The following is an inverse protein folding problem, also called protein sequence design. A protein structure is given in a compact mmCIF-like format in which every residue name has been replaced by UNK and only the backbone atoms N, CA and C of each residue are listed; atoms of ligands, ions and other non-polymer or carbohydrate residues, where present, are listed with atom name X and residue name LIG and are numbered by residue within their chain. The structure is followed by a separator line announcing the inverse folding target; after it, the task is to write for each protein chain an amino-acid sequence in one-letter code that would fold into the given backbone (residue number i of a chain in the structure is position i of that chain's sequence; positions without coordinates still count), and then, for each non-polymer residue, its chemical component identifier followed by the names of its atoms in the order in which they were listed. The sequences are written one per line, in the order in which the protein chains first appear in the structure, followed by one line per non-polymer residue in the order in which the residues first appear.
data_IF_897615167034
#
_entry.id   IF_897615167034
#
_cell.length_a   1.000
_cell.length_b   1.000
_cell.length_c   1.000
_cell.angle_alpha   90.00
_cell.angle_beta   90.00
_cell.angle_gamma   90.00
#
_symmetry.space_group_name_H-M   'P 1'
#
loop_
_entity.id
_entity.type
_entity.pdbx_description
1 polymer ?
#
# COMPACT_ATOMS: atom_id res chain seq x y z
N UNK A 1 -8.30 28.78 -0.60
CA UNK A 1 -9.07 28.17 -1.60
C UNK A 1 -8.77 27.92 -2.91
N UNK A 2 -8.53 29.60 -3.76
CA UNK A 2 -8.32 29.95 -4.64
C UNK A 2 -7.04 28.65 -5.45
N UNK A 3 -6.09 28.65 -4.52
CA UNK A 3 -5.07 28.03 -5.44
C UNK A 3 -5.28 26.77 -5.91
N UNK A 4 -6.46 26.21 -5.07
CA UNK A 4 -6.93 24.70 -4.96
C UNK A 4 -7.99 24.35 -6.76
N UNK A 5 -8.71 25.12 -6.93
CA UNK A 5 -9.53 25.37 -7.69
C UNK A 5 -8.89 25.76 -9.21
N UNK A 6 -7.63 26.36 -9.06
CA UNK A 6 -6.63 27.19 -9.88
C UNK A 6 -5.66 25.64 -10.48
N UNK A 7 -5.90 25.08 -9.42
CA UNK A 7 -4.98 23.67 -9.48
C UNK A 7 -6.05 22.50 -10.06
N UNK A 8 -6.76 22.34 -9.79
CA UNK A 8 -8.14 21.96 -10.47
C UNK A 8 -8.57 21.63 -11.96
N UNK A 9 -8.58 23.19 -12.23
CA UNK A 9 -9.04 24.08 -13.57
C UNK A 9 -7.65 23.63 -14.81
N UNK A 10 -6.80 23.29 -14.18
CA UNK A 10 -5.06 23.04 -14.87
C UNK A 10 -5.14 21.42 -15.44
N UNK A 11 -5.73 20.73 -14.37
CA UNK A 11 -6.22 19.34 -14.63
C UNK A 11 -7.17 18.88 -15.86
N UNK A 12 -6.97 18.23 -16.57
CA UNK A 12 -8.01 17.73 -17.81
C UNK A 12 -8.64 16.58 -17.43
N UNK A 13 -9.87 16.60 -18.04
CA UNK A 13 -10.95 15.24 -17.48
C UNK A 13 -10.49 14.02 -17.72
N UNK A 14 -9.38 13.80 -18.13
CA UNK A 14 -8.76 11.90 -17.94
C UNK A 14 -7.31 12.55 -16.81
N UNK A 15 -7.32 13.66 -16.21
CA UNK A 15 -6.07 13.48 -15.22
C UNK A 15 -6.68 12.95 -13.92
N UNK A 16 -8.25 13.98 -14.24
CA UNK A 16 -9.21 13.80 -12.56
C UNK A 16 -9.52 12.29 -12.75
N UNK A 17 -10.19 11.51 -13.63
CA UNK A 17 -10.57 10.30 -13.82
C UNK A 17 -8.79 9.28 -12.73
N UNK A 18 -7.90 9.44 -13.19
CA UNK A 18 -6.59 8.85 -12.47
C UNK A 18 -6.19 9.55 -11.65
N UNK A 19 -6.60 10.56 -11.29
CA UNK A 19 -6.50 10.69 -9.93
C UNK A 19 -7.12 10.34 -8.92
N UNK A 20 -8.20 10.11 -9.35
CA UNK A 20 -8.87 9.56 -8.47
C UNK A 20 -8.90 7.48 -7.97
N UNK A 21 -8.66 6.99 -9.19
CA UNK A 21 -7.91 5.53 -9.42
C UNK A 21 -6.54 5.62 -8.69
N UNK A 22 -5.91 6.35 -8.19
CA UNK A 22 -4.82 6.49 -7.73
C UNK A 22 -5.20 6.66 -6.11
N UNK A 23 -5.92 8.02 -5.96
CA UNK A 23 -6.50 7.92 -4.58
C UNK A 23 -7.15 6.56 -4.13
N UNK A 24 -7.89 5.84 -4.88
CA UNK A 24 -8.22 4.57 -4.22
C UNK A 24 -7.23 3.25 -4.42
N UNK A 25 -6.20 3.81 -5.16
CA UNK A 25 -4.80 2.76 -4.77
C UNK A 25 -4.33 2.76 -3.70
N UNK A 26 -4.07 4.38 -2.93
CA UNK A 26 -3.48 4.87 -1.56
C UNK A 26 -3.98 4.66 -0.82
N UNK A 27 -5.16 4.43 -0.72
CA UNK A 27 -6.36 3.94 0.54
C UNK A 27 -6.33 2.72 0.88
N UNK A 28 -6.46 1.75 -0.40
CA UNK A 28 -6.13 0.14 -0.20
C UNK A 28 -4.84 0.09 0.11
N UNK A 29 -3.27 0.50 -0.21
CA UNK A 29 -1.85 0.28 0.18
C UNK A 29 -1.78 0.83 1.56
N UNK A 30 -2.34 2.05 1.91
CA UNK A 30 -2.25 2.74 3.75
C UNK A 30 -3.19 1.36 4.23
N UNK A 31 -4.27 0.74 4.31
CA UNK A 31 -4.92 0.19 4.75
C UNK A 31 -4.04 -1.28 5.01
N UNK A 32 -3.73 -1.49 3.49
CA UNK A 32 -2.63 -3.28 4.04
C UNK A 32 -1.53 -2.40 4.35
N UNK A 33 -0.90 -1.48 4.77
CA UNK A 33 0.44 -0.90 5.44
C UNK A 33 -0.05 -1.09 7.05
N UNK A 34 -1.11 -0.85 7.34
CA UNK A 34 -2.00 -0.70 8.63
C UNK A 34 -2.07 -2.22 8.91
N UNK A 35 -2.64 -3.28 8.05
CA UNK A 35 -2.50 -4.47 8.76
C UNK A 35 -1.50 -5.32 8.69
N UNK A 36 -0.34 -5.01 7.31
CA UNK A 36 1.03 -5.40 7.97
C UNK A 36 1.83 -5.27 9.18
N UNK A 37 1.64 -3.75 9.66
CA UNK A 37 2.32 -3.46 10.39
C UNK A 37 1.60 -3.87 12.33
N UNK A 38 0.22 -4.08 11.89
CA UNK A 38 -0.63 -4.90 13.04
C UNK A 38 -0.39 -6.41 13.48
N UNK A 39 -0.01 -6.89 12.21
CA UNK A 39 0.34 -8.27 11.98
C UNK A 39 1.76 -8.72 12.97
N UNK A 40 2.16 -7.95 12.81
CA UNK A 40 4.08 -8.21 13.79
C UNK A 40 3.03 -8.18 15.43
N UNK A 41 1.90 -7.82 15.63
CA UNK A 41 2.25 -8.15 17.23
C UNK A 41 1.77 -9.36 17.73
N UNK A 42 0.65 -10.47 17.07
CA UNK A 42 0.62 -11.68 17.05
C UNK A 42 1.64 -12.64 17.05
N UNK A 43 2.80 -11.89 15.93
CA UNK A 43 4.00 -13.14 15.96
C UNK A 43 4.93 -12.19 17.35
N UNK A 44 5.06 -11.40 17.74
CA UNK A 44 5.86 -10.83 19.04
C UNK A 44 5.09 -11.90 20.71
N UNK A 45 4.07 -11.91 19.97
CA UNK A 45 3.54 -12.68 21.04
C UNK A 45 3.62 -14.07 21.13
N UNK A 46 4.04 -14.37 19.90
CA UNK A 46 4.17 -15.88 19.46
C UNK A 46 5.67 -16.55 19.81
N UNK A 47 6.40 -15.79 20.08
CA UNK A 47 7.54 -16.12 19.90
C UNK A 47 7.86 -15.65 21.61
N UNK A 48 7.21 -14.79 22.66
CA UNK A 48 7.22 -14.54 23.64
C UNK A 48 6.56 -15.54 24.72
N UNK A 49 5.30 -15.79 24.49
CA UNK A 49 4.74 -16.85 24.89
C UNK A 49 4.18 -17.83 23.85
N UNK A 50 4.64 -18.87 23.37
CA UNK A 50 3.68 -19.48 22.44
C UNK A 50 2.53 -20.50 23.22
N UNK A 51 2.61 -20.83 24.23
CA UNK A 51 1.30 -21.59 24.75
C UNK A 51 0.22 -20.30 25.24
N UNK A 52 0.79 -19.35 24.79
CA UNK A 52 -0.75 -18.23 24.75
C UNK A 52 -1.58 -18.29 23.59
N UNK A 53 -1.01 -18.51 22.39
CA UNK A 53 -1.77 -18.65 21.38
C UNK A 53 -2.84 -19.46 21.10
N UNK A 54 -2.09 -20.71 22.18
CA UNK A 54 -3.39 -21.98 21.76
C UNK A 54 -4.41 -21.61 22.56
N UNK A 55 -4.60 -20.25 23.17
CA UNK A 55 -5.76 -19.64 23.96
C UNK A 55 -6.44 -19.02 22.71
N UNK A 56 -6.06 -18.44 21.56
CA UNK A 56 -7.36 -18.24 20.39
C UNK A 56 -7.55 -19.17 19.69
N UNK A 57 -8.88 -19.18 19.41
CA UNK A 57 -9.45 -20.13 18.91
C UNK A 57 -9.40 -20.40 17.22
N UNK A 58 -9.12 -19.10 16.38
CA UNK A 58 -8.35 -19.04 14.83
C UNK A 58 -7.01 -19.86 14.93
N UNK A 59 -6.11 -19.68 16.05
CA UNK A 59 -4.82 -20.26 15.72
C UNK A 59 -4.58 -21.34 16.60
N UNK A 60 -5.95 -22.14 17.14
CA UNK A 60 -5.83 -23.35 17.70
C UNK A 60 -6.53 -24.06 16.65
N UNK A 61 -7.93 -23.56 15.90
CA UNK A 61 -7.84 -24.57 14.82
C UNK A 61 -6.82 -24.71 13.50
N UNK A 62 -6.00 -23.78 13.82
CA UNK A 62 -5.09 -23.62 12.63
C UNK A 62 -3.99 -24.77 12.92
N UNK A 63 -3.29 -24.96 14.19
CA UNK A 63 -2.58 -25.31 14.83
C UNK A 63 -3.32 -27.47 14.89
N UNK A 64 -4.92 -27.22 14.83
CA UNK A 64 -5.23 -28.52 15.29
C UNK A 64 -4.99 -29.30 13.81
N UNK A 65 -5.47 -28.43 12.59
CA UNK A 65 -5.67 -28.60 11.18
C UNK A 65 -4.41 -29.02 10.66
N UNK A 66 -3.47 -28.43 10.96
CA UNK A 66 -1.77 -28.58 10.85
C UNK A 66 -1.60 -29.81 11.31
N UNK A 67 -1.86 -30.45 12.22
CA UNK A 67 -1.58 -31.57 13.14
C UNK A 67 -0.14 -30.98 13.79
N UNK A 68 0.06 -30.14 13.91
CA UNK A 68 1.05 -29.39 14.74
C UNK A 68 1.67 -30.28 15.81
N UNK A 69 2.81 -31.12 16.37
CA UNK A 69 3.47 -31.59 17.25
C UNK A 69 4.25 -30.92 18.68
N UNK A 70 4.43 -29.49 18.37
CA UNK A 70 4.81 -28.36 19.00
C UNK A 70 4.83 -27.17 18.95
N UNK A 71 4.57 -26.49 19.79
CA UNK A 71 4.02 -24.54 19.32
C UNK A 71 5.54 -23.95 19.09
N UNK A 72 6.23 -24.43 18.66
CA UNK A 72 7.78 -24.14 18.02
C UNK A 72 6.87 -23.81 16.25
N UNK A 73 6.35 -25.37 15.97
CA UNK A 73 6.23 -25.43 14.69
C UNK A 73 4.87 -24.49 14.07
N UNK A 74 4.69 -23.64 14.79
CA UNK A 74 2.83 -22.77 15.00
C UNK A 74 4.23 -21.25 15.03
N UNK A 75 4.86 -21.32 15.32
CA UNK A 75 5.79 -20.17 15.58
C UNK A 75 6.66 -20.10 14.03
N UNK A 76 7.41 -20.75 13.75
CA UNK A 76 7.56 -21.19 12.32
C UNK A 76 6.66 -20.97 11.09
N UNK A 77 5.28 -21.39 11.45
CA UNK A 77 4.32 -21.20 10.08
C UNK A 77 3.98 -19.85 10.36
N UNK A 78 3.55 -19.00 11.24
CA UNK A 78 3.58 -17.87 11.62
C UNK A 78 4.83 -16.86 11.10
N UNK A 79 5.71 -17.20 11.06
CA UNK A 79 6.64 -16.01 10.51
C UNK A 79 6.95 -16.81 9.11
N UNK A 80 6.75 -17.74 8.25
CA UNK A 80 6.60 -17.86 6.72
C UNK A 80 5.50 -17.02 6.69
N UNK A 81 4.47 -17.45 7.21
CA UNK A 81 3.42 -16.65 6.74
C UNK A 81 3.16 -15.14 6.83
N UNK A 82 4.01 -14.53 8.04
CA UNK A 82 4.36 -12.93 7.65
C UNK A 82 5.31 -12.51 6.66
N UNK A 83 6.37 -13.16 6.74
CA UNK A 83 7.01 -13.20 5.22
C UNK A 83 6.13 -13.18 4.16
N UNK A 84 5.47 -14.12 3.47
CA UNK A 84 4.55 -14.09 2.30
C UNK A 84 3.82 -12.78 2.24
N UNK A 85 3.35 -12.00 3.60
CA UNK A 85 2.23 -11.16 4.02
C UNK A 85 2.94 -9.81 3.37
N UNK A 86 4.37 -9.65 3.73
CA UNK A 86 5.40 -8.87 3.25
C UNK A 86 5.54 -8.66 2.02
N UNK A 87 6.04 -9.98 1.52
CA UNK A 87 6.12 -9.67 -0.42
C UNK A 87 4.79 -9.03 -0.98
N UNK A 88 3.86 -9.82 -0.68
CA UNK A 88 2.83 -9.42 -1.17
C UNK A 88 2.17 -7.58 -0.93
N UNK A 89 2.32 -7.28 0.27
CA UNK A 89 2.20 -6.36 1.10
C UNK A 89 3.17 -5.16 -0.27
N UNK A 90 4.66 -5.23 -0.25
CA UNK A 90 5.47 -4.49 -0.82
C UNK A 90 5.27 -4.94 -2.72
N UNK A 91 4.71 -5.65 -2.95
CA UNK A 91 4.74 -6.15 -4.85
C UNK A 91 3.52 -5.11 -4.73
N UNK A 92 2.33 -4.71 -4.41
CA UNK A 92 1.29 -3.80 -4.07
C UNK A 92 1.96 -2.72 -3.67
N UNK A 93 2.63 -2.78 -2.86
CA UNK A 93 3.22 -1.03 -2.65
C UNK A 93 3.82 -0.52 -3.95
N UNK A 94 4.95 -1.63 -4.25
CA UNK A 94 5.49 -1.32 -5.64
C UNK A 94 4.76 -0.70 -6.83
N UNK A 95 3.82 -1.43 -7.20
CA UNK A 95 2.75 -0.97 -8.36
C UNK A 95 2.13 0.17 -8.08
N UNK A 96 1.72 0.22 -6.91
CA UNK A 96 1.29 1.51 -6.51
C UNK A 96 2.22 3.28 -6.86
N UNK A 97 3.51 2.95 -6.14
CA UNK A 97 4.09 4.26 -6.23
C UNK A 97 4.79 3.92 -7.87
N UNK A 98 4.74 3.37 -8.66
CA UNK A 98 5.11 3.38 -10.43
C UNK A 98 3.56 4.22 -10.55
N UNK A 99 2.44 3.56 -10.61
CA UNK A 99 1.50 4.10 -10.58
C UNK A 99 1.29 6.03 -10.04
N UNK A 100 1.87 5.87 -8.96
CA UNK A 100 2.25 7.68 -8.67
C UNK A 100 2.99 8.44 -9.12
N UNK A 101 4.16 7.65 -9.59
CA UNK A 101 5.43 7.97 -10.09
C UNK A 101 4.92 8.64 -11.73
N UNK A 102 3.84 7.64 -12.40
CA UNK A 102 3.61 8.08 -13.61
C UNK A 102 2.82 9.48 -13.86
N UNK A 103 2.04 9.22 -13.13
CA UNK A 103 1.02 10.26 -12.76
C UNK A 103 1.16 11.23 -12.31
N UNK A 104 2.57 11.96 -11.56
CA UNK A 104 3.27 12.81 -11.48
C UNK A 104 4.18 13.31 -12.65
N UNK A 105 4.69 12.30 -12.88
CA UNK A 105 5.85 13.05 -13.66
C UNK A 105 5.05 13.14 -15.47
N UNK A 106 3.94 12.53 -15.80
CA UNK A 106 3.02 12.77 -16.59
C UNK A 106 2.46 14.28 -16.43
N UNK A 107 2.00 14.74 -15.69
CA UNK A 107 1.59 15.75 -15.52
C UNK A 107 2.11 17.00 -15.07
N UNK A 108 3.97 16.42 -14.99
CA UNK A 108 4.87 17.82 -14.55
C UNK A 108 5.45 18.25 -16.16
N UNK A 109 5.86 16.85 -16.89
CA UNK A 109 5.85 17.07 -18.30
C UNK A 109 5.10 17.73 -19.51
N UNK A 110 3.78 17.58 -18.85
CA UNK A 110 2.36 18.34 -19.85
C UNK A 110 2.39 19.79 -19.60
N UNK A 111 2.74 20.21 -18.14
CA UNK A 111 2.51 21.38 -17.61
C UNK A 111 3.85 22.27 -18.02
N UNK A 112 5.06 21.83 -17.93
CA UNK A 112 6.33 22.39 -18.74
C UNK A 112 5.78 22.40 -19.85
N UNK A 113 5.69 21.50 -20.86
CA UNK A 113 5.47 21.63 -22.03
C UNK A 113 4.45 22.97 -22.50
N UNK A 114 3.02 22.98 -22.10
CA UNK A 114 2.54 24.43 -21.70
C UNK A 114 2.64 25.51 -21.88
N UNK A 115 3.29 25.33 -20.71
CA UNK A 115 4.23 26.49 -19.84
C UNK A 115 5.04 27.08 -21.43
N UNK A 116 6.01 26.31 -21.87
CA UNK A 116 6.74 26.78 -22.64
C UNK A 116 5.96 27.30 -23.94
N UNK A 117 5.36 26.31 -24.47
CA UNK A 117 4.36 27.08 -25.65
C UNK A 117 3.61 28.66 -25.44
N UNK A 118 3.34 28.47 -24.18
CA UNK A 118 2.42 30.11 -24.26
C UNK A 118 3.55 31.17 -24.18
N UNK A 119 5.10 30.67 -23.47
CA UNK A 119 6.20 31.49 -23.43
C UNK A 119 6.53 32.13 -25.00
N UNK A 120 6.42 30.71 -25.46
CA UNK A 120 7.17 31.40 -26.89
C UNK A 120 6.32 31.99 -27.92
N UNK A 121 5.20 31.93 -27.56
CA UNK A 121 3.89 32.57 -28.38
C UNK A 121 3.37 34.25 -27.88
N UNK A 122 4.40 34.90 -26.68
CA UNK A 122 3.89 36.02 -26.15
C UNK A 122 3.92 37.29 -27.21
N UNK A 123 3.32 37.96 -27.71
CA UNK A 123 4.22 38.85 -28.66
C UNK A 123 5.24 39.42 -27.62
N UNK A 124 6.24 40.05 -28.11
CA UNK A 124 7.17 40.80 -27.69
C UNK A 124 6.74 42.22 -27.57
#
# INVERSE_FOLDING_TARGET
MELLKKAWLILERKQKIRFIELLLAIFIGTALETVGVAAIVPFISAIMNPDSLLKMPILKDIYDTLGMGHTNELVIFLAIALILVYIIKNAYLCFMYDMQYRFVLNNQRRIASRLMSCYLKQPY
#
